data_IF_183143273397
#
_entry.id   IF_183143273397
#
_cell.length_a   1.000
_cell.length_b   1.000
_cell.length_c   1.000
_cell.angle_alpha   90.00
_cell.angle_beta   90.00
_cell.angle_gamma   90.00
#
_symmetry.space_group_name_H-M   'P 1'
#
loop_
_entity.id
_entity.type
_entity.pdbx_description
1 polymer ?
#
# COMPACT_ATOMS: atom_id res chain seq x y z
N UNK A 1 26.57 -23.85 -48.42
CA UNK A 1 27.42 -23.87 -46.84
C UNK A 1 28.06 -22.55 -46.50
N UNK A 2 28.95 -21.81 -47.02
CA UNK A 2 29.47 -20.93 -46.62
C UNK A 2 28.45 -19.87 -46.32
N UNK A 3 27.47 -19.44 -47.46
CA UNK A 3 26.44 -18.51 -46.97
C UNK A 3 25.40 -18.63 -45.98
N UNK A 4 25.54 -19.76 -45.54
CA UNK A 4 24.28 -20.42 -44.42
C UNK A 4 24.98 -20.37 -42.85
N UNK A 5 26.06 -20.46 -43.16
CA UNK A 5 27.05 -19.94 -41.83
C UNK A 5 27.02 -18.22 -41.28
N UNK A 6 27.44 -17.54 -42.92
CA UNK A 6 27.44 -16.05 -42.61
C UNK A 6 25.74 -15.83 -42.34
N UNK A 7 24.96 -15.88 -42.80
CA UNK A 7 23.97 -15.98 -42.29
C UNK A 7 23.38 -15.94 -40.20
N UNK A 8 23.84 -17.14 -40.20
CA UNK A 8 23.92 -17.25 -38.78
C UNK A 8 24.61 -16.84 -38.16
N UNK A 9 25.67 -16.48 -38.30
CA UNK A 9 26.64 -15.15 -37.70
C UNK A 9 26.35 -13.87 -37.47
N UNK A 10 25.61 -13.55 -38.58
CA UNK A 10 24.73 -12.46 -38.39
C UNK A 10 23.23 -12.23 -37.26
N UNK A 11 22.96 -13.22 -37.86
CA UNK A 11 21.33 -13.68 -36.95
C UNK A 11 21.45 -13.07 -35.10
N UNK A 12 23.09 -14.33 -34.56
CA UNK A 12 23.27 -14.22 -33.54
C UNK A 12 24.24 -13.23 -32.59
N UNK A 13 24.41 -12.33 -33.86
CA UNK A 13 25.02 -10.69 -33.50
C UNK A 13 23.61 -9.76 -32.99
N UNK A 14 22.24 -10.29 -33.34
CA UNK A 14 21.32 -9.25 -33.58
C UNK A 14 20.58 -9.52 -32.23
N UNK A 15 21.09 -10.64 -31.39
CA UNK A 15 20.21 -11.23 -29.91
C UNK A 15 20.86 -10.68 -28.94
N UNK A 16 22.17 -10.21 -29.14
CA UNK A 16 22.56 -9.33 -27.67
C UNK A 16 22.14 -7.91 -27.92
N UNK A 17 20.89 -7.63 -28.67
CA UNK A 17 20.61 -6.02 -28.43
C UNK A 17 19.40 -6.47 -27.48
N UNK A 18 19.58 -6.54 -26.24
CA UNK A 18 18.59 -6.72 -24.80
C UNK A 18 18.88 -5.19 -24.34
N UNK A 19 18.39 -3.53 -25.18
CA UNK A 19 19.11 -2.65 -24.33
C UNK A 19 17.85 -3.19 -23.32
N UNK A 20 17.99 -3.20 -21.87
CA UNK A 20 17.67 -2.64 -20.75
C UNK A 20 17.30 -1.31 -20.92
N UNK A 21 16.44 -0.72 -20.67
CA UNK A 21 15.97 0.55 -20.48
C UNK A 21 16.24 0.65 -18.96
N UNK A 22 17.85 0.54 -18.11
CA UNK A 22 17.61 1.25 -16.91
C UNK A 22 16.90 2.65 -17.18
N UNK A 23 15.68 2.19 -16.29
CA UNK A 23 14.35 3.29 -16.17
C UNK A 23 15.32 4.74 -15.65
N UNK A 24 15.65 5.71 -16.34
CA UNK A 24 16.71 6.57 -15.96
C UNK A 24 15.65 7.34 -15.67
N UNK A 25 14.52 6.92 -15.10
CA UNK A 25 13.19 8.13 -14.64
C UNK A 25 13.07 7.25 -12.67
N UNK A 26 14.14 6.58 -12.83
CA UNK A 26 13.97 5.21 -11.49
C UNK A 26 14.11 6.73 -10.10
N UNK A 27 13.18 7.63 -10.13
CA UNK A 27 13.52 8.95 -9.30
C UNK A 27 12.38 8.24 -8.08
N UNK A 28 12.56 7.91 -7.06
CA UNK A 28 12.23 7.02 -5.85
C UNK A 28 10.71 7.52 -5.92
N UNK A 29 9.83 6.64 -5.69
CA UNK A 29 7.94 6.52 -5.53
C UNK A 29 8.30 6.86 -4.23
N UNK A 30 7.11 7.74 -3.77
CA UNK A 30 6.50 7.89 -2.72
C UNK A 30 5.04 7.19 -2.71
N UNK A 31 4.84 6.11 -1.72
CA UNK A 31 3.72 5.05 -1.89
C UNK A 31 2.57 5.63 -0.46
N UNK A 32 1.62 6.51 -0.76
CA UNK A 32 0.61 6.71 0.82
C UNK A 32 -0.39 5.53 0.96
N UNK A 33 -0.75 5.25 2.22
CA UNK A 33 -1.57 3.87 2.84
C UNK A 33 -2.22 4.84 3.71
N UNK A 34 -3.29 3.93 4.34
CA UNK A 34 -4.13 4.42 5.66
C UNK A 34 -5.29 3.38 5.83
N UNK A 35 -5.13 3.82 7.54
CA UNK A 35 -6.27 2.57 7.94
C UNK A 35 -6.88 3.59 9.34
N UNK A 36 -8.29 3.02 8.77
CA UNK A 36 -9.13 3.75 9.81
C UNK A 36 -10.37 2.98 10.41
N UNK A 37 -10.28 2.98 11.69
CA UNK A 37 -11.19 1.88 12.77
C UNK A 37 -12.17 2.97 13.17
N UNK A 38 -13.15 2.77 12.53
CA UNK A 38 -14.37 3.50 12.90
C UNK A 38 -15.50 3.14 13.87
N UNK A 39 -16.63 3.52 14.96
CA UNK A 39 -17.14 2.86 15.34
C UNK A 39 -18.40 3.77 15.58
N UNK A 40 -19.93 3.28 16.04
CA UNK A 40 -21.17 3.55 16.61
C UNK A 40 -21.09 2.41 17.51
N UNK A 41 -21.37 3.14 18.52
CA UNK A 41 -22.32 2.29 19.76
C UNK A 41 -23.39 2.59 20.83
N UNK A 42 -24.06 1.68 20.95
CA UNK A 42 -25.13 2.63 22.06
C UNK A 42 -25.55 1.35 22.81
N UNK A 43 -25.52 1.93 24.24
CA UNK A 43 -26.07 1.11 25.26
C UNK A 43 -26.79 1.43 25.91
N UNK A 44 -27.94 0.72 25.93
CA UNK A 44 -29.45 0.49 26.56
C UNK A 44 -29.62 0.84 27.63
N UNK A 45 -28.51 0.87 28.67
CA UNK A 45 -28.35 1.76 29.83
C UNK A 45 -28.33 3.39 30.26
N UNK A 46 -28.48 3.69 28.71
CA UNK A 46 -28.19 4.98 28.88
C UNK A 46 -27.40 6.09 29.70
N UNK A 47 -25.55 5.62 29.99
CA UNK A 47 -24.85 6.42 30.63
C UNK A 47 -25.28 7.77 30.25
N UNK A 48 -25.28 8.68 32.13
CA UNK A 48 -25.58 9.84 32.15
C UNK A 48 -23.94 10.84 31.29
N UNK A 49 -23.12 9.78 31.40
CA UNK A 49 -21.66 10.48 31.17
C UNK A 49 -21.19 10.25 29.75
N UNK A 50 -21.95 9.56 28.63
CA UNK A 50 -21.73 9.00 27.49
C UNK A 50 -20.68 8.14 27.25
N UNK A 51 -20.16 7.67 28.29
CA UNK A 51 -19.25 6.23 28.61
C UNK A 51 -19.88 5.15 28.53
N UNK A 52 -19.56 4.19 27.99
CA UNK A 52 -19.77 2.58 28.63
C UNK A 52 -19.38 2.15 29.59
N UNK A 53 -19.37 1.15 30.15
CA UNK A 53 -18.58 0.87 31.54
C UNK A 53 -16.80 0.77 31.49
N UNK A 54 -16.53 0.89 32.85
CA UNK A 54 -14.78 1.49 32.62
C UNK A 54 -13.84 0.16 32.51
N UNK A 55 -14.26 -1.40 32.06
CA UNK A 55 -13.44 -2.36 32.01
C UNK A 55 -13.20 -2.01 30.18
N UNK A 56 -14.06 -1.31 29.68
CA UNK A 56 -13.95 -0.91 28.06
C UNK A 56 -12.71 -0.11 27.91
N UNK A 57 -11.25 -0.44 27.15
CA UNK A 57 -10.76 0.76 26.50
C UNK A 57 -10.83 0.90 25.47
N UNK A 58 -11.15 0.98 24.55
CA UNK A 58 -11.67 0.81 23.57
C UNK A 58 -13.43 0.83 22.73
N UNK A 59 -13.53 1.66 22.09
CA UNK A 59 -15.02 1.53 21.82
C UNK A 59 -15.77 2.05 22.80
N UNK A 60 -15.08 3.19 24.00
CA UNK A 60 -15.76 3.18 25.24
C UNK A 60 -16.96 4.34 24.67
N UNK A 61 -17.42 5.30 23.75
CA UNK A 61 -18.22 6.30 24.15
C UNK A 61 -19.77 5.98 23.40
N UNK A 62 -20.68 6.44 23.90
CA UNK A 62 -22.19 5.75 23.86
C UNK A 62 -22.68 7.19 23.00
N UNK A 63 -23.32 6.55 21.94
CA UNK A 63 -24.22 7.26 21.41
C UNK A 63 -23.79 8.76 20.43
N UNK A 64 -22.92 8.09 19.98
CA UNK A 64 -21.61 9.17 19.09
C UNK A 64 -21.01 8.52 18.06
N UNK A 65 -20.69 9.05 16.80
CA UNK A 65 -19.82 8.26 15.67
C UNK A 65 -18.33 8.64 16.44
N UNK A 66 -17.53 7.52 16.61
CA UNK A 66 -16.03 8.02 17.05
C UNK A 66 -15.16 6.82 16.12
N UNK A 67 -13.58 7.70 16.41
CA UNK A 67 -12.28 6.06 15.85
C UNK A 67 -11.63 6.20 16.51
N UNK A 68 -11.47 4.63 16.51
CA UNK A 68 -11.07 4.03 17.50
C UNK A 68 -9.43 4.16 17.22
N UNK A 69 -8.71 4.05 15.68
CA UNK A 69 -7.67 4.15 15.67
C UNK A 69 -7.79 4.79 14.28
N UNK A 70 -6.47 5.46 13.43
CA UNK A 70 -6.63 6.27 12.43
C UNK A 70 -4.75 6.46 11.98
N UNK A 71 -4.23 5.51 11.28
CA UNK A 71 -3.33 5.18 10.40
C UNK A 71 -2.75 5.97 9.53
N UNK A 72 -1.65 6.60 9.43
CA UNK A 72 -1.17 6.81 7.88
C UNK A 72 0.42 6.44 7.65
N UNK A 73 0.70 6.02 6.56
CA UNK A 73 1.55 4.93 6.48
C UNK A 73 2.23 5.88 4.64
N UNK A 74 3.41 6.62 4.28
CA UNK A 74 4.55 6.79 4.01
C UNK A 74 5.33 5.77 3.54
N UNK A 75 5.87 5.55 2.58
CA UNK A 75 6.63 4.03 2.16
C UNK A 75 7.39 5.45 1.16
N UNK A 76 8.86 5.02 0.63
CA UNK A 76 9.35 5.80 -0.36
C UNK A 76 10.46 4.76 -0.47
N UNK A 77 10.11 4.00 -1.85
CA UNK A 77 10.98 3.03 -2.85
C UNK A 77 11.99 3.79 -3.33
N UNK A 78 13.32 3.51 -3.39
CA UNK A 78 14.84 3.94 -4.42
C UNK A 78 14.08 3.12 -5.42
#
# INVERSE_FOLDING_TARGET
>A
MKKVITLCFILFSISGLMAQTADTNARGKWKFSAYGDMYFTYDFAEPNNNERHHFLYNYKRHNEFNINLALIHANYTY
#
